data_IF_828051497142
#
_entry.id   IF_828051497142
#
_cell.length_a   1.000
_cell.length_b   1.000
_cell.length_c   1.000
_cell.angle_alpha   90.00
_cell.angle_beta   90.00
_cell.angle_gamma   90.00
#
_symmetry.space_group_name_H-M   'P 1'
#
loop_
_entity.id
_entity.type
_entity.pdbx_description
1 polymer ?
#
# COMPACT_ATOMS: atom_id res chain seq x y z
N UNK A 1 25.68 30.08 15.03
CA UNK A 1 24.32 28.60 14.97
C UNK A 1 23.15 28.57 15.75
N UNK A 2 22.18 28.07 14.80
CA UNK A 2 20.79 28.01 14.93
C UNK A 2 20.70 26.69 15.08
N UNK A 3 20.55 26.14 16.40
CA UNK A 3 19.84 24.60 16.53
C UNK A 3 18.72 24.40 16.36
N UNK A 4 18.29 23.91 15.62
CA UNK A 4 16.79 23.21 15.60
C UNK A 4 16.79 22.17 15.71
N UNK A 5 15.80 21.83 17.07
CA UNK A 5 15.75 20.43 17.76
C UNK A 5 14.98 19.17 16.76
N UNK A 6 13.58 19.96 16.16
CA UNK A 6 13.15 19.13 15.45
C UNK A 6 13.08 18.37 14.52
N UNK A 7 14.24 18.29 14.20
CA UNK A 7 14.35 17.14 13.03
C UNK A 7 14.73 15.93 13.65
N UNK A 8 14.85 15.72 14.70
CA UNK A 8 15.28 14.41 15.28
C UNK A 8 13.96 13.83 16.18
N UNK A 9 13.16 14.16 16.28
CA UNK A 9 11.84 13.41 16.66
C UNK A 9 11.50 11.98 15.77
N UNK A 10 11.95 11.05 16.07
CA UNK A 10 11.61 9.89 15.57
C UNK A 10 9.83 9.56 15.43
N UNK A 11 9.19 9.81 14.91
CA UNK A 11 8.12 9.53 14.33
C UNK A 11 7.90 8.36 15.52
N UNK A 12 7.13 8.17 16.88
CA UNK A 12 6.30 7.48 17.73
C UNK A 12 5.12 6.84 16.81
N UNK A 13 5.37 5.89 16.25
CA UNK A 13 4.31 5.43 16.01
C UNK A 13 4.04 3.98 16.96
N UNK A 14 2.98 3.66 16.85
CA UNK A 14 2.13 2.54 18.26
C UNK A 14 2.77 0.97 17.74
N UNK A 15 2.96 0.74 18.56
CA UNK A 15 3.79 -0.80 18.27
C UNK A 15 2.46 -1.95 17.90
N UNK A 16 1.25 -1.57 18.22
CA UNK A 16 0.44 -2.51 17.54
C UNK A 16 0.16 -1.87 15.94
N UNK A 17 0.73 -1.34 15.55
CA UNK A 17 0.40 -0.48 14.53
C UNK A 17 1.69 -0.98 13.87
N UNK A 18 2.43 -1.36 14.97
CA UNK A 18 4.54 -1.82 13.87
C UNK A 18 3.98 -3.38 13.52
N UNK A 19 3.07 -4.10 14.36
CA UNK A 19 2.90 -5.48 14.61
C UNK A 19 1.22 -5.45 14.98
N UNK A 20 0.61 -5.67 13.49
CA UNK A 20 -0.88 -5.98 13.46
C UNK A 20 -1.36 -6.97 13.77
N UNK A 21 -2.78 -7.23 13.92
CA UNK A 21 -3.14 -8.87 14.53
C UNK A 21 -3.36 -9.79 13.51
N UNK A 22 -3.14 -9.13 12.00
CA UNK A 22 -3.62 -9.56 10.72
C UNK A 22 -2.74 -8.93 9.22
N UNK A 23 -3.21 -9.47 8.54
CA UNK A 23 -2.87 -8.82 6.87
C UNK A 23 -4.03 -8.67 6.06
N UNK A 24 -4.01 -8.00 5.24
CA UNK A 24 -4.72 -7.73 3.99
C UNK A 24 -3.95 -8.48 2.64
N UNK A 25 -4.40 -9.51 2.13
CA UNK A 25 -4.05 -9.99 1.12
C UNK A 25 -4.35 -9.52 -0.69
N UNK A 26 -3.86 -8.47 -1.88
CA UNK A 26 -4.60 -8.57 -2.49
C UNK A 26 -3.35 -9.62 -3.77
N UNK A 27 -4.51 -10.38 -4.39
CA UNK A 27 -4.41 -10.80 -5.51
C UNK A 27 -3.97 -10.43 -7.02
N UNK A 28 -3.14 -10.47 -7.73
CA UNK A 28 -2.58 -9.90 -8.92
C UNK A 28 -2.62 -11.59 -9.96
N UNK A 29 -4.36 -11.77 -10.27
CA UNK A 29 -4.76 -12.88 -10.64
C UNK A 29 -4.27 -12.77 -12.33
N UNK A 30 -4.18 -14.22 -12.31
CA UNK A 30 -3.63 -15.02 -14.03
C UNK A 30 -4.58 -14.18 -15.17
N UNK A 31 -4.16 -13.54 -16.13
CA UNK A 31 -4.65 -12.79 -17.31
C UNK A 31 -4.16 -11.45 -16.85
N UNK A 32 -3.97 -10.96 -15.73
CA UNK A 32 -3.92 -9.18 -14.73
C UNK A 32 -4.15 -8.35 -15.99
N UNK A 33 -2.82 -8.88 -16.87
CA UNK A 33 -1.70 -8.29 -17.92
C UNK A 33 -2.72 -8.27 -19.40
N UNK A 34 -3.87 -9.17 -19.43
CA UNK A 34 -4.87 -8.37 -20.45
C UNK A 34 -6.11 -7.42 -20.28
N UNK A 35 -6.28 -6.57 -21.23
CA UNK A 35 -6.72 -5.64 -20.86
C UNK A 35 -8.50 -6.39 -20.66
N UNK A 36 -8.82 -7.31 -21.59
CA UNK A 36 -10.10 -7.88 -20.98
C UNK A 36 -10.32 -8.74 -20.14
N UNK A 37 -9.01 -9.22 -18.80
CA UNK A 37 -9.47 -8.98 -17.54
C UNK A 37 -9.79 -7.93 -16.71
N UNK A 38 -11.09 -8.16 -16.48
CA UNK A 38 -11.62 -6.86 -15.32
C UNK A 38 -11.02 -6.99 -13.70
N UNK A 39 -11.00 -8.04 -13.19
CA UNK A 39 -11.07 -8.60 -12.16
C UNK A 39 -8.87 -8.75 -11.85
N UNK A 40 -8.14 -7.58 -11.71
CA UNK A 40 -6.57 -8.27 -11.92
C UNK A 40 -6.48 -7.54 -10.20
N UNK A 41 -5.98 -6.83 -9.78
CA UNK A 41 -6.03 -6.88 -8.21
C UNK A 41 -7.33 -7.16 -7.67
N UNK A 42 -7.08 -8.35 -6.62
CA UNK A 42 -8.23 -8.77 -5.80
C UNK A 42 -7.79 -8.61 -4.69
N UNK A 43 -8.90 -8.14 -4.14
CA UNK A 43 -9.95 -7.29 -3.96
C UNK A 43 -9.25 -6.25 -5.08
N UNK A 44 -10.30 -4.95 -5.81
CA UNK A 44 -9.96 -3.76 -6.23
C UNK A 44 -9.39 -3.04 -5.19
N UNK A 45 -10.35 -2.51 -4.27
CA UNK A 45 -10.55 -1.90 -3.71
C UNK A 45 -9.92 -2.37 -1.64
N UNK A 46 -9.50 -2.31 -1.20
CA UNK A 46 -9.17 -2.98 0.00
C UNK A 46 -9.58 -1.27 1.29
N UNK A 47 -10.16 -1.90 1.89
CA UNK A 47 -10.04 -0.94 3.52
C UNK A 47 -8.86 -2.12 4.69
N UNK A 48 -8.11 -1.14 4.55
CA UNK A 48 -7.38 -1.65 5.90
C UNK A 48 -7.71 -0.63 7.09
N UNK A 49 -7.36 -1.12 8.14
CA UNK A 49 -7.47 -0.61 9.52
C UNK A 49 -6.21 -0.95 10.18
N UNK A 50 -5.22 0.41 10.80
CA UNK A 50 -4.55 0.45 11.46
C UNK A 50 -4.36 0.15 12.81
N UNK A 51 -3.75 -0.90 13.34
CA UNK A 51 -3.74 -1.88 14.27
C UNK A 51 -4.71 -3.38 13.83
N UNK A 52 -5.01 -3.72 12.97
CA UNK A 52 -5.78 -4.64 12.70
C UNK A 52 -5.40 -5.16 11.41
N UNK A 53 -5.23 -4.59 9.97
CA UNK A 53 -5.12 -5.51 8.93
C UNK A 53 -4.10 -4.80 8.28
N UNK A 54 -3.25 -3.23 8.30
CA UNK A 54 -2.65 -2.58 7.72
C UNK A 54 -1.12 -2.86 7.31
N UNK A 55 -0.85 -4.66 7.49
CA UNK A 55 0.30 -4.98 6.59
C UNK A 55 -0.43 -5.64 5.46
N UNK A 56 -0.43 -4.66 4.05
CA UNK A 56 -1.09 -5.00 2.74
C UNK A 56 0.07 -5.80 1.88
N UNK A 57 0.27 -7.28 1.29
CA UNK A 57 0.39 -8.13 0.52
C UNK A 57 -0.21 -8.59 -0.80
N UNK A 58 0.39 -7.77 -1.94
CA UNK A 58 0.29 -7.87 -2.92
C UNK A 58 0.87 -9.03 -3.64
N UNK A 59 0.09 -10.31 -3.77
CA UNK A 59 0.75 -11.43 -4.14
C UNK A 59 0.57 -11.79 -5.52
N UNK A 60 1.70 -11.59 -6.54
CA UNK A 60 1.74 -12.31 -8.00
C UNK A 60 1.53 -13.42 -8.15
N UNK A 61 0.20 -13.99 -8.44
CA UNK A 61 -0.38 -15.33 -8.90
C UNK A 61 -0.72 -15.12 -10.13
N UNK A 62 -0.07 -14.40 -11.25
CA UNK A 62 0.13 -14.24 -12.44
C UNK A 62 1.16 -14.61 -12.91
N UNK A 63 1.33 -15.04 -14.73
CA UNK A 63 2.37 -15.33 -15.29
C UNK A 63 3.42 -14.21 -15.83
N UNK A 64 2.81 -12.95 -15.57
CA UNK A 64 3.59 -11.76 -16.28
C UNK A 64 3.71 -11.02 -14.48
N UNK A 65 5.50 -10.15 -15.03
CA UNK A 65 5.36 -9.25 -14.12
C UNK A 65 4.52 -8.36 -14.01
N UNK A 66 4.24 -7.75 -12.71
CA UNK A 66 3.63 -6.49 -12.66
C UNK A 66 3.94 -5.78 -11.53
N UNK A 67 3.29 -4.31 -11.56
CA UNK A 67 4.13 -3.34 -10.53
C UNK A 67 2.50 -3.02 -9.80
N UNK A 68 2.97 -2.13 -8.28
CA UNK A 68 1.80 -1.72 -7.38
C UNK A 68 2.84 -0.26 -7.59
N UNK A 69 2.01 0.93 -8.44
CA UNK A 69 2.61 1.80 -8.65
C UNK A 69 1.83 2.99 -8.06
N UNK A 70 1.70 3.59 -7.17
CA UNK A 70 0.69 5.40 -6.93
C UNK A 70 0.43 5.71 -7.79
N UNK A 71 -0.89 5.92 -8.25
CA UNK A 71 -0.99 7.14 -9.01
C UNK A 71 -0.54 8.27 -8.86
N UNK A 72 -0.69 9.04 -7.36
CA UNK A 72 0.09 10.37 -7.15
C UNK A 72 1.57 10.36 -7.24
N UNK A 73 1.97 11.66 -7.26
CA UNK A 73 3.53 11.71 -6.94
C UNK A 73 3.71 12.92 -6.00
N UNK A 74 2.97 12.87 -5.08
CA UNK A 74 3.09 14.12 -3.35
C UNK A 74 3.07 12.90 -3.02
N UNK A 75 4.44 13.30 -2.22
CA UNK A 75 5.60 12.54 -0.94
C UNK A 75 4.74 12.75 -0.15
N UNK A 76 3.79 13.69 0.13
CA UNK A 76 3.06 14.12 1.46
C UNK A 76 2.18 12.69 1.57
N UNK A 77 1.42 12.35 0.21
CA UNK A 77 0.33 11.41 -0.04
C UNK A 77 1.14 10.03 0.09
N UNK A 78 2.04 9.46 -0.85
CA UNK A 78 2.59 8.49 -0.78
C UNK A 78 3.49 7.81 0.19
N UNK A 79 4.32 8.90 1.42
CA UNK A 79 5.52 8.71 1.80
C UNK A 79 4.53 8.36 3.28
N UNK A 80 5.09 7.03 3.74
CA UNK A 80 4.11 6.27 4.97
C UNK A 80 5.57 7.35 6.28
N UNK A 81 5.01 7.24 7.32
CA UNK A 81 6.05 8.18 8.34
C UNK A 81 7.22 6.82 8.71
N UNK A 82 7.30 5.55 8.79
CA UNK A 82 7.54 4.40 9.20
C UNK A 82 8.62 3.77 8.04
N UNK A 83 7.13 3.05 7.05
CA UNK A 83 7.90 2.24 5.80
C UNK A 83 8.56 3.18 4.51
N UNK A 84 8.49 4.37 4.63
CA UNK A 84 8.89 5.06 3.13
C UNK A 84 8.06 5.34 2.22
N UNK A 85 8.69 5.62 1.05
CA UNK A 85 7.63 5.52 0.17
C UNK A 85 6.60 4.32 -0.24
N UNK A 86 5.07 4.04 -0.73
CA UNK A 86 4.42 3.65 -0.98
C UNK A 86 4.49 3.00 -2.42
N UNK A 87 4.69 2.04 -3.22
CA UNK A 87 4.91 1.61 -4.65
C UNK A 87 6.20 0.69 -3.94
N UNK A 88 6.18 -0.63 -5.45
CA UNK A 88 6.89 -1.22 -5.32
C UNK A 88 8.28 -0.68 -6.55
N UNK A 89 9.41 -0.90 -5.77
CA UNK A 89 10.67 -0.29 -6.07
C UNK A 89 11.21 -1.10 -7.00
N UNK A 90 10.48 -2.15 -7.78
CA UNK A 90 10.66 -3.04 -8.88
C UNK A 90 9.59 -3.93 -9.60
N UNK A 91 9.66 -4.47 -10.66
CA UNK A 91 8.76 -5.55 -10.90
C UNK A 91 8.28 -6.37 -9.53
N UNK A 92 7.31 -6.58 -9.47
CA UNK A 92 7.05 -8.50 -8.85
C UNK A 92 6.69 -9.37 -9.70
N UNK A 93 7.51 -10.21 -9.65
CA UNK A 93 7.62 -11.54 -10.64
C UNK A 93 6.66 -12.71 -9.91
N UNK A 94 5.94 -12.91 -11.31
CA UNK A 94 5.25 -14.25 -10.57
C UNK A 94 5.74 -14.90 -9.85
N UNK A 95 5.00 -15.54 -8.97
CA UNK A 95 4.92 -16.36 -7.57
C UNK A 95 5.85 -14.99 -6.11
N UNK A 96 6.32 -13.93 -6.30
CA UNK A 96 6.63 -13.33 -5.75
C UNK A 96 5.55 -12.46 -5.49
N UNK A 97 5.95 -11.55 -4.04
CA UNK A 97 4.93 -10.57 -3.15
C UNK A 97 5.89 -9.60 -3.11
N UNK A 98 4.96 -8.02 -3.02
CA UNK A 98 5.18 -6.80 -2.14
C UNK A 98 4.58 -7.05 -1.25
N UNK A 99 5.06 -6.30 -0.10
CA UNK A 99 4.74 -5.74 0.81
C UNK A 99 5.30 -4.47 1.21
N UNK A 100 3.67 -3.41 2.00
CA UNK A 100 3.85 -2.54 2.46
C UNK A 100 3.00 -2.16 3.58
N UNK A 101 3.64 -2.00 5.01
CA UNK A 101 3.13 -1.36 6.19
C UNK A 101 2.52 -0.22 6.80
N UNK A 102 0.94 0.45 6.52
CA UNK A 102 0.79 1.08 6.41
C UNK A 102 0.89 1.90 7.77
N UNK A 103 0.99 3.18 8.52
CA UNK A 103 0.97 3.45 9.26
C UNK A 103 0.74 4.72 9.91
N UNK A 104 -0.15 5.27 8.80
CA UNK A 104 -0.40 6.50 8.60
C UNK A 104 -1.59 6.62 8.66
N UNK A 105 -2.97 7.11 9.02
CA UNK A 105 -4.24 7.60 8.42
C UNK A 105 -4.54 8.93 9.40
N UNK A 106 -5.62 9.70 8.71
CA UNK A 106 -6.31 10.88 9.41
C UNK A 106 -7.10 10.29 10.72
N UNK A 107 -7.21 11.39 11.70
CA UNK A 107 -7.68 11.08 12.75
C UNK A 107 -9.63 10.46 12.85
N UNK A 108 -10.13 11.57 11.45
CA UNK A 108 -11.47 10.63 10.81
C UNK A 108 -11.11 10.79 9.70
N UNK A 109 -11.93 10.00 8.91
CA UNK A 109 -11.73 9.58 7.84
C UNK A 109 -10.83 8.53 6.98
N UNK A 110 -10.56 8.23 5.77
CA UNK A 110 -9.54 7.45 5.01
C UNK A 110 -8.38 8.24 4.38
N UNK A 111 -6.88 7.71 5.02
CA UNK A 111 -6.56 8.22 3.74
C UNK A 111 -6.61 7.22 2.10
N UNK A 112 -6.88 7.52 1.26
CA UNK A 112 -6.98 6.98 0.01
C UNK A 112 -5.85 6.95 -0.99
N UNK A 113 -5.58 5.93 -1.21
CA UNK A 113 -4.57 5.97 -2.30
C UNK A 113 -4.53 5.20 -3.20
N UNK A 114 -4.89 5.66 -4.73
CA UNK A 114 -5.24 4.88 -5.71
C UNK A 114 -3.65 4.24 -6.16
N UNK A 115 -4.02 3.34 -6.93
CA UNK A 115 -2.50 2.96 -7.64
C UNK A 115 -3.08 2.10 -8.84
N UNK A 116 -2.05 1.95 -9.66
CA UNK A 116 -1.98 0.93 -10.75
C UNK A 116 -0.54 0.29 -11.50
N UNK A 117 -0.92 -0.48 -12.00
CA UNK A 117 0.55 -1.28 -12.92
C UNK A 117 0.98 -0.67 -13.90
N UNK A 118 2.39 -0.30 -13.59
CA UNK A 118 2.95 0.44 -14.88
C UNK A 118 3.34 -0.10 -16.13
N UNK A 119 3.04 -1.02 -16.24
CA UNK A 119 3.29 -2.03 -17.78
C UNK A 119 2.01 -2.22 -18.36
N UNK A 120 0.91 -2.36 -17.42
CA UNK A 120 -0.68 -2.65 -17.58
C UNK A 120 -1.35 -1.41 -16.87
N UNK A 121 -1.99 -0.28 -17.80
CA UNK A 121 -2.22 0.82 -17.08
C UNK A 121 -3.73 0.43 -16.34
N UNK A 122 -4.55 -0.02 -17.59
CA UNK A 122 -6.00 -1.01 -17.15
C UNK A 122 -5.99 -1.37 -15.84
N UNK A 123 -4.92 -1.99 -14.89
CA UNK A 123 -5.04 -2.59 -13.82
C UNK A 123 -4.91 -1.60 -12.49
N UNK A 124 -5.88 -1.14 -11.62
CA UNK A 124 -6.57 -0.20 -11.20
C UNK A 124 -6.88 -0.98 -10.05
N UNK A 125 -6.47 -0.37 -8.47
CA UNK A 125 -6.61 -0.22 -7.43
C UNK A 125 -6.69 0.39 -6.26
N UNK A 126 -7.28 0.43 -5.48
CA UNK A 126 -7.35 1.22 -4.06
C UNK A 126 -7.28 1.19 -3.16
N UNK A 127 -6.27 1.71 -1.96
CA UNK A 127 -6.08 1.25 -0.78
C UNK A 127 -6.45 2.39 0.24
N UNK A 128 -8.03 2.20 0.99
CA UNK A 128 -8.40 3.12 2.02
C UNK A 128 -7.96 2.99 3.37
N UNK A 129 -7.03 3.46 4.28
CA UNK A 129 -6.13 3.14 5.15
C UNK A 129 -7.08 4.31 6.44
N UNK A 130 -7.70 3.39 7.15
CA UNK A 130 -8.08 3.88 8.43
C UNK A 130 -7.87 4.08 9.61
N UNK A 131 -7.96 4.40 10.51
CA UNK A 131 -7.82 4.17 12.21
C UNK A 131 -9.06 3.80 12.94
N UNK A 132 -8.69 3.52 13.95
CA UNK A 132 -10.26 2.48 14.84
C UNK A 132 -10.43 3.87 15.32
N UNK A 133 -11.65 3.66 15.80
CA UNK A 133 -12.28 4.96 17.02
C UNK A 133 -12.83 3.98 18.40
N UNK A 134 -12.12 4.07 18.85
CA UNK A 134 -12.43 3.49 20.25
C UNK A 134 -13.68 4.65 20.77
#
# INVERSE_FOLDING_TARGET
MYWLPEENQKVFVDEHILHPNGETIVNIIDGSSSPDQKDNYMPKLIQVQLTIDNLVIWKNIDTTPHTVTPDSHDRDEITDPYSGEFGSTGVIMPGEDYEFLFTDAPPNGAKVIPYHCDPHPWMVGTVEITKSRF
#
